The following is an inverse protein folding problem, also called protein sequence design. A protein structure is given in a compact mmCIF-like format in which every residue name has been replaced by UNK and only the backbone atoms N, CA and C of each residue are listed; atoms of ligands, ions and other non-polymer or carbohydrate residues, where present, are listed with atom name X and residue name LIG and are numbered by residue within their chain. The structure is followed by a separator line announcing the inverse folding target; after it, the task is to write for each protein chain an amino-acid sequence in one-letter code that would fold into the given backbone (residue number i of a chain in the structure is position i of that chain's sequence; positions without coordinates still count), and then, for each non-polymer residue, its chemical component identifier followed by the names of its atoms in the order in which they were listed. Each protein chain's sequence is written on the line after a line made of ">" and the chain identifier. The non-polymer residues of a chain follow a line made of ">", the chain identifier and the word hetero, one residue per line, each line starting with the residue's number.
data_IF_612506485597
#
_entry.id   IF_612506485597
#
_cell.length_a   1.000
_cell.length_b   1.000
_cell.length_c   1.000
_cell.angle_alpha   90.00
_cell.angle_beta   90.00
_cell.angle_gamma   90.00
#
_symmetry.space_group_name_H-M   'P 1'
#
loop_
_entity.id
_entity.type
_entity.pdbx_description
1 polymer ?
#
# COMPACT_ATOMS: atom_id res chain seq x y z
N UNK A 1 -17.27 -1.47 9.87
CA UNK A 1 -16.60 -2.55 9.32
C UNK A 1 -15.16 -2.23 8.62
N UNK A 2 -13.85 -2.57 8.88
CA UNK A 2 -13.12 -2.09 8.29
C UNK A 2 -11.76 -3.16 8.75
N UNK A 3 -11.29 -4.36 7.53
CA UNK A 3 -10.30 -5.01 7.88
C UNK A 3 -9.05 -4.47 8.07
N UNK A 4 -8.54 -2.83 8.25
CA UNK A 4 -7.31 -2.44 8.75
C UNK A 4 -7.61 -2.05 9.83
N UNK A 5 -8.82 -2.07 11.23
CA UNK A 5 -9.10 -1.30 12.01
C UNK A 5 -8.53 0.38 12.05
N UNK A 6 -9.00 0.51 10.80
CA UNK A 6 -8.98 2.07 10.24
C UNK A 6 -10.18 3.01 10.64
N UNK A 7 -11.00 2.80 11.58
CA UNK A 7 -12.12 3.84 11.66
C UNK A 7 -12.09 3.66 13.22
N UNK A 8 -11.96 4.68 13.71
CA UNK A 8 -12.06 5.24 14.81
C UNK A 8 -13.08 6.12 15.85
N UNK A 9 -13.52 5.92 16.82
CA UNK A 9 -14.80 6.53 17.66
C UNK A 9 -13.80 7.99 18.23
N UNK A 10 -15.34 9.09 17.48
CA UNK A 10 -14.39 10.21 18.29
C UNK A 10 -15.86 10.70 18.75
N UNK A 11 -16.07 10.85 20.00
CA UNK A 11 -16.89 11.07 20.64
C UNK A 11 -18.80 10.28 20.08
N UNK A 12 -19.50 11.49 19.29
CA UNK A 12 -20.61 10.47 18.67
C UNK A 12 -20.65 10.39 17.32
N UNK A 13 -19.29 10.83 16.30
CA UNK A 13 -18.88 10.51 15.19
C UNK A 13 -17.78 9.17 15.49
N UNK A 14 -17.44 8.86 13.85
CA UNK A 14 -16.42 7.65 13.67
C UNK A 14 -15.36 8.71 12.70
N UNK A 15 -14.18 8.57 12.83
CA UNK A 15 -12.83 8.96 11.56
C UNK A 15 -11.88 7.76 11.21
N UNK A 16 -11.41 7.89 9.79
CA UNK A 16 -11.37 7.21 9.10
C UNK A 16 -9.46 7.78 9.73
N UNK A 17 -8.81 6.87 10.09
CA UNK A 17 -7.19 6.84 10.63
C UNK A 17 -6.87 6.29 9.02
N UNK A 18 -6.25 7.78 8.14
CA UNK A 18 -5.46 7.48 6.81
C UNK A 18 -4.30 6.57 6.80
N UNK A 19 -3.73 6.92 7.87
CA UNK A 19 -2.14 6.08 7.56
C UNK A 19 -2.63 4.69 7.45
N UNK A 20 -3.48 4.32 8.03
CA UNK A 20 -4.28 2.83 7.72
C UNK A 20 -5.77 2.48 6.75
N UNK A 21 -5.95 3.37 6.59
CA UNK A 21 -6.69 3.31 5.44
C UNK A 21 -6.51 3.16 4.03
N UNK A 22 -6.78 1.83 3.51
CA UNK A 22 -5.91 1.20 1.85
C UNK A 22 -6.75 1.57 0.93
N UNK A 23 -8.42 2.43 1.45
CA UNK A 23 -9.18 2.56 0.11
C UNK A 23 -10.68 1.66 -0.34
N UNK A 24 -10.64 0.72 0.34
CA UNK A 24 -11.46 -0.76 0.24
C UNK A 24 -12.68 -0.26 -0.23
N UNK A 25 -13.30 0.58 0.50
CA UNK A 25 -14.76 1.17 0.24
C UNK A 25 -15.88 0.09 1.16
N UNK A 26 -15.45 -0.75 2.15
CA UNK A 26 -16.23 -1.76 3.12
C UNK A 26 -17.02 -0.97 3.92
N UNK A 27 -16.37 0.00 4.51
CA UNK A 27 -16.92 1.04 5.43
C UNK A 27 -18.30 1.96 4.46
N UNK A 28 -18.19 2.55 3.74
CA UNK A 28 -19.07 3.25 2.76
C UNK A 28 -20.25 2.47 2.58
N UNK A 29 -20.31 1.78 2.60
CA UNK A 29 -21.51 0.56 1.79
C UNK A 29 -22.45 0.19 3.58
N UNK A 30 -22.07 0.46 4.64
CA UNK A 30 -22.54 0.46 5.47
C UNK A 30 -22.87 1.43 6.87
N UNK A 31 -22.35 2.91 5.80
CA UNK A 31 -22.58 3.92 6.88
C UNK A 31 -23.75 4.21 5.90
N UNK A 32 -24.85 5.50 7.12
CA UNK A 32 -26.00 6.00 6.30
C UNK A 32 -25.60 6.74 4.95
N UNK A 33 -26.25 6.98 3.79
CA UNK A 33 -26.35 7.76 3.15
C UNK A 33 -25.52 9.24 3.46
N UNK A 34 -24.34 9.69 2.26
CA UNK A 34 -23.88 10.78 2.64
C UNK A 34 -22.98 10.96 4.67
N UNK A 35 -22.79 10.01 4.88
CA UNK A 35 -21.89 10.14 6.12
C UNK A 35 -20.52 9.88 5.29
N UNK A 36 -20.34 8.55 4.83
CA UNK A 36 -19.05 8.09 4.50
C UNK A 36 -18.76 8.42 2.82
N UNK A 37 -17.55 8.92 2.35
CA UNK A 37 -17.25 8.79 0.55
C UNK A 37 -15.94 8.29 0.37
N UNK A 38 -15.69 7.73 -0.71
CA UNK A 38 -14.95 7.51 -1.28
C UNK A 38 -14.11 8.31 -2.23
N UNK A 39 -12.70 8.84 -2.06
CA UNK A 39 -12.52 9.80 -3.18
C UNK A 39 -11.53 9.68 -3.70
N UNK A 40 -11.18 9.49 -4.98
CA UNK A 40 -10.08 9.30 -6.16
C UNK A 40 -8.94 9.88 -6.13
N UNK A 41 -7.48 9.28 -5.90
CA UNK A 41 -6.64 10.02 -5.64
C UNK A 41 -6.54 10.81 -7.25
N UNK A 42 -6.13 11.30 -7.33
CA UNK A 42 -5.22 12.54 -8.32
C UNK A 42 -4.78 11.99 -9.22
N UNK A 43 -3.88 11.22 -9.29
CA UNK A 43 -2.69 10.25 -9.80
C UNK A 43 -3.01 8.40 -9.25
N UNK A 44 -3.67 8.16 -10.42
CA UNK A 44 -3.29 6.58 -10.34
C UNK A 44 -2.08 5.88 -10.38
N UNK A 45 -1.54 4.90 -9.47
CA UNK A 45 -0.29 4.21 -9.35
C UNK A 45 -0.69 3.22 -10.42
N UNK A 46 0.07 3.05 -11.46
CA UNK A 46 0.15 1.75 -12.51
C UNK A 46 1.18 0.99 -12.43
N UNK A 47 1.08 -0.49 -11.76
CA UNK A 47 1.48 -1.25 -11.87
C UNK A 47 2.39 -1.91 -12.85
N UNK A 48 3.84 -2.29 -13.11
CA UNK A 48 4.20 -2.85 -14.22
C UNK A 48 3.48 -3.86 -14.89
N UNK A 49 2.85 -4.71 -15.99
CA UNK A 49 2.57 -5.21 -16.25
C UNK A 49 3.14 -7.39 -16.21
N UNK A 50 4.24 -6.85 -15.57
CA UNK A 50 4.72 -8.63 -15.45
C UNK A 50 5.16 -8.35 -13.98
N UNK A 51 5.17 -10.13 -12.98
CA UNK A 51 5.45 -9.93 -12.04
C UNK A 51 7.02 -9.79 -11.71
N UNK A 52 7.84 -10.05 -12.29
CA UNK A 52 9.07 -10.26 -12.41
C UNK A 52 9.74 -8.53 -12.19
N UNK A 53 9.32 -7.63 -13.22
CA UNK A 53 9.45 -5.84 -13.28
C UNK A 53 9.09 -5.71 -11.86
N UNK A 54 7.85 -5.93 -11.59
CA UNK A 54 6.77 -6.22 -10.51
C UNK A 54 8.41 -6.08 -8.92
N UNK A 55 8.23 -7.38 -9.29
CA UNK A 55 8.93 -7.94 -7.71
C UNK A 55 10.17 -7.22 -8.05
N UNK A 56 11.05 -6.68 -8.81
CA UNK A 56 12.22 -5.58 -9.35
C UNK A 56 12.03 -4.53 -8.46
N UNK A 57 10.95 -3.97 -9.21
CA UNK A 57 10.55 -2.63 -8.44
C UNK A 57 10.85 -2.18 -7.23
N UNK A 58 9.69 -3.26 -6.42
CA UNK A 58 9.53 -3.32 -4.77
C UNK A 58 10.94 -3.80 -4.50
N UNK A 59 11.58 -4.41 -4.96
CA UNK A 59 12.97 -4.77 -3.90
C UNK A 59 14.06 -3.30 -4.32
N UNK A 60 14.00 -2.92 -5.28
CA UNK A 60 14.16 -1.97 -5.56
C UNK A 60 14.49 -0.27 -4.36
N UNK A 61 12.70 -0.31 -4.08
CA UNK A 61 11.95 1.26 -3.59
C UNK A 61 12.77 0.38 -1.97
N UNK A 62 12.34 -1.07 -1.94
CA UNK A 62 12.18 -1.59 -0.53
C UNK A 62 14.16 -1.31 -0.02
N UNK A 63 15.08 -2.08 -0.55
CA UNK A 63 16.67 -2.63 0.00
C UNK A 63 17.34 -1.18 -0.11
N UNK A 64 16.67 -0.43 -1.17
CA UNK A 64 17.58 0.83 -1.24
C UNK A 64 18.76 0.44 -2.24
N UNK A 65 19.22 1.47 -2.96
CA UNK A 65 20.04 1.11 -4.31
C UNK A 65 21.17 0.78 -3.95
N UNK A 66 22.00 0.79 -2.59
CA UNK A 66 23.49 0.31 -2.36
C UNK A 66 23.29 -1.15 -2.14
N UNK A 67 22.09 -1.52 -1.57
CA UNK A 67 21.72 -2.65 -1.28
C UNK A 67 21.88 -4.13 -2.31
N UNK A 68 20.73 -3.01 -3.33
CA UNK A 68 20.55 -3.99 -3.83
C UNK A 68 22.08 -4.07 -5.37
N UNK A 69 22.49 -3.52 -5.42
CA UNK A 69 24.01 -3.30 -5.92
C UNK A 69 24.95 -4.85 -5.17
N UNK A 70 24.77 -4.38 -3.90
CA UNK A 70 25.72 -5.28 -3.05
C UNK A 70 24.62 -6.60 -3.07
N UNK A 71 23.94 -7.11 -3.23
CA UNK A 71 23.11 -8.21 -3.68
C UNK A 71 23.68 -8.73 -5.04
N UNK A 72 22.81 -7.78 -5.82
CA UNK A 72 23.64 -8.60 -7.60
C UNK A 72 25.22 -8.91 -7.56
N UNK A 73 26.19 -8.01 -6.97
CA UNK A 73 27.20 -8.44 -7.15
C UNK A 73 27.32 -9.60 -6.22
N UNK A 74 26.56 -10.28 -4.94
CA UNK A 74 26.80 -11.40 -5.10
C UNK A 74 26.20 -12.81 -5.68
N UNK A 75 25.20 -11.86 -6.53
CA UNK A 75 24.07 -13.25 -7.31
C UNK A 75 25.65 -13.27 -8.25
N UNK A 76 26.34 -12.48 -9.26
CA UNK A 76 27.35 -12.15 -10.00
C UNK A 76 28.17 -13.26 -9.70
N UNK A 77 28.96 -13.24 -8.71
CA UNK A 77 29.83 -13.62 -7.75
C UNK A 77 29.50 -15.63 -7.31
N UNK A 78 28.24 -15.71 -7.20
CA UNK A 78 27.22 -17.31 -7.03
C UNK A 78 27.72 -17.03 -5.25
N UNK A 79 27.56 -16.31 -4.43
CA UNK A 79 26.99 -16.12 -3.27
C UNK A 79 25.67 -16.05 -3.32
N UNK A 80 25.35 -16.64 -2.44
CA UNK A 80 23.75 -17.04 -1.82
C UNK A 80 23.13 -15.64 -1.12
N UNK A 81 21.98 -15.24 -1.80
CA UNK A 81 21.24 -13.92 -1.32
C UNK A 81 21.27 -13.44 0.47
#
# INVERSE_FOLDING_TARGET
>A
RCQMDAIIADGKTFRVDRDRCIGCGLCVTRCKPKAAGLIRKDKATVPPMNTEILYLSILKERAGRKKMIVNMLKLLFGKPL
#
